data_IF_966191141642
#
_entry.id   IF_966191141642
#
_cell.length_a   1.000
_cell.length_b   1.000
_cell.length_c   1.000
_cell.angle_alpha   90.00
_cell.angle_beta   90.00
_cell.angle_gamma   90.00
#
_symmetry.space_group_name_H-M   'P 1'
#
loop_
_entity.id
_entity.type
_entity.pdbx_description
1 polymer ?
#
# COMPACT_ATOMS: atom_id res chain seq x y z
N UNK A 1 -19.43 22.12 -3.12
CA UNK A 1 -17.91 22.34 -2.99
C UNK A 1 -16.77 21.68 -2.35
N UNK A 2 -15.62 22.17 -3.04
CA UNK A 2 -14.60 21.27 -2.50
C UNK A 2 -13.39 22.83 -2.06
N UNK A 3 -13.39 22.21 -0.85
CA UNK A 3 -12.76 22.78 0.47
C UNK A 3 -10.80 22.75 -0.09
N UNK A 4 -10.32 23.79 0.08
CA UNK A 4 -8.97 23.79 -0.10
C UNK A 4 -8.11 22.80 0.20
N UNK A 5 -8.23 22.02 1.73
CA UNK A 5 -7.85 20.97 2.88
C UNK A 5 -8.35 19.71 2.17
N UNK A 6 -9.30 19.66 0.65
CA UNK A 6 -9.72 18.53 0.33
C UNK A 6 -9.40 18.42 -0.81
N UNK A 7 -7.96 19.37 -1.41
CA UNK A 7 -7.39 19.00 -2.63
C UNK A 7 -6.39 18.34 -2.40
N UNK A 8 -5.66 17.89 -3.55
CA UNK A 8 -3.84 17.45 -3.61
C UNK A 8 -3.57 18.77 -3.48
N UNK A 9 -2.53 18.73 -3.23
CA UNK A 9 -1.36 19.81 -2.90
C UNK A 9 -0.93 19.82 -4.22
N UNK A 10 -0.86 21.11 -4.78
CA UNK A 10 -0.44 21.56 -5.85
C UNK A 10 -1.39 21.19 -7.37
N UNK A 11 -2.61 21.24 -7.25
CA UNK A 11 -3.91 21.21 -8.21
C UNK A 11 -4.55 22.32 -8.09
N UNK A 12 -4.80 22.85 -9.04
CA UNK A 12 -5.45 24.26 -9.82
C UNK A 12 -6.57 23.91 -11.15
N UNK A 13 -7.40 23.89 -10.36
CA UNK A 13 -8.87 24.43 -11.46
C UNK A 13 -9.31 25.31 -11.87
N UNK A 14 -9.52 25.42 -12.99
CA UNK A 14 -10.16 26.69 -13.98
C UNK A 14 -11.59 26.25 -13.82
N UNK A 15 -12.02 27.70 -14.70
CA UNK A 15 -13.63 27.38 -14.66
C UNK A 15 -13.86 26.64 -16.12
N UNK A 16 -14.53 25.63 -15.93
CA UNK A 16 -14.87 24.68 -16.67
C UNK A 16 -13.89 23.39 -16.92
N UNK A 17 -13.14 23.74 -16.22
CA UNK A 17 -12.34 22.00 -15.84
C UNK A 17 -13.82 21.20 -15.12
N UNK A 18 -13.62 19.80 -15.54
CA UNK A 18 -14.60 19.06 -15.11
C UNK A 18 -13.36 17.84 -13.57
N UNK A 19 -13.93 18.01 -12.98
CA UNK A 19 -13.57 17.55 -11.54
C UNK A 19 -13.98 16.46 -11.15
N UNK A 20 -13.62 15.54 -10.94
CA UNK A 20 -13.55 13.98 -10.25
C UNK A 20 -13.38 13.73 -8.66
N UNK A 21 -14.83 13.78 -7.95
CA UNK A 21 -13.91 14.18 -6.46
C UNK A 21 -14.84 13.15 -5.79
N UNK A 22 -15.47 12.38 -4.09
CA UNK A 22 -16.12 11.82 -3.77
C UNK A 22 -17.22 12.86 -2.70
N UNK A 23 -17.98 12.29 -2.29
CA UNK A 23 -18.81 13.20 -1.22
C UNK A 23 -18.13 13.00 -0.04
N UNK A 24 -17.77 13.84 0.63
CA UNK A 24 -17.34 13.94 2.07
C UNK A 24 -18.31 13.79 2.91
N UNK A 25 -18.91 14.74 2.85
CA UNK A 25 -20.29 15.28 3.89
C UNK A 25 -21.19 15.90 3.57
N UNK A 26 -22.64 15.66 3.69
CA UNK A 26 -23.72 16.33 3.50
C UNK A 26 -23.85 17.51 4.52
N UNK A 27 -24.63 18.52 4.53
CA UNK A 27 -24.73 19.68 5.81
C UNK A 27 -26.48 19.73 5.36
N UNK A 28 -27.12 19.83 6.42
CA UNK A 28 -28.36 19.93 6.54
C UNK A 28 -28.81 21.32 6.93
N UNK A 29 -28.31 21.58 7.70
CA UNK A 29 -28.80 22.89 8.60
C UNK A 29 -29.08 24.51 8.00
N UNK A 30 -29.21 24.48 7.37
CA UNK A 30 -29.10 25.67 6.57
C UNK A 30 -29.29 25.63 4.60
N UNK A 31 -30.14 25.02 4.09
CA UNK A 31 -29.94 23.93 3.18
C UNK A 31 -28.77 23.15 2.98
N UNK A 32 -28.97 22.47 1.52
CA UNK A 32 -27.84 21.09 1.07
C UNK A 32 -27.09 21.71 1.24
N UNK A 33 -25.69 21.92 1.34
CA UNK A 33 -24.20 22.22 1.06
C UNK A 33 -23.44 20.52 0.83
N UNK A 34 -23.22 20.37 -0.04
CA UNK A 34 -22.46 19.14 -0.69
C UNK A 34 -20.47 18.94 -0.26
N UNK A 35 -19.68 19.00 0.55
CA UNK A 35 -18.23 18.77 1.19
C UNK A 35 -17.97 17.82 0.08
N UNK A 36 -16.94 18.31 -0.80
CA UNK A 36 -16.58 17.13 -1.91
C UNK A 36 -14.61 16.54 -1.62
N UNK A 37 -14.63 15.65 -1.85
CA UNK A 37 -13.29 15.32 -1.14
C UNK A 37 -11.95 14.77 -2.13
N UNK A 38 -10.88 15.33 -2.61
CA UNK A 38 -10.16 14.75 -3.76
C UNK A 38 -8.75 13.58 -3.04
N UNK A 39 -8.32 13.94 -1.75
CA UNK A 39 -7.69 13.50 -0.28
C UNK A 39 -8.05 12.41 0.62
N UNK A 40 -9.31 12.11 0.29
CA UNK A 40 -10.13 11.02 1.03
C UNK A 40 -9.42 9.62 0.36
N UNK A 41 -8.71 8.71 1.46
CA UNK A 41 -8.76 7.43 0.72
C UNK A 41 -9.99 6.61 0.03
N UNK A 42 -11.02 7.34 0.16
CA UNK A 42 -12.47 6.30 -1.11
C UNK A 42 -12.13 6.58 -2.09
N UNK A 43 -11.40 8.33 -2.19
CA UNK A 43 -11.30 8.70 -3.80
C UNK A 43 -10.90 7.96 -4.44
N UNK A 44 -9.30 7.14 -4.45
CA UNK A 44 -8.69 6.57 -4.69
C UNK A 44 -9.13 5.27 -4.62
N UNK A 45 -10.06 4.57 -3.78
CA UNK A 45 -10.91 3.40 -4.14
C UNK A 45 -11.93 3.02 -5.58
N UNK A 46 -12.67 4.75 -5.04
CA UNK A 46 -13.63 4.29 -6.48
C UNK A 46 -13.09 4.51 -7.78
N UNK A 47 -11.74 5.57 -7.84
CA UNK A 47 -10.97 5.71 -9.14
C UNK A 47 -10.62 4.09 -9.63
N UNK A 48 -9.69 3.02 -8.73
CA UNK A 48 -9.71 1.78 -9.04
C UNK A 48 -11.28 1.06 -9.14
N UNK A 49 -11.71 1.19 -8.58
CA UNK A 49 -13.36 0.32 -9.29
C UNK A 49 -13.96 1.00 -10.59
N UNK A 50 -13.81 2.24 -11.10
CA UNK A 50 -14.40 2.64 -12.36
C UNK A 50 -13.24 2.23 -13.28
N UNK A 51 -11.89 2.02 -13.02
CA UNK A 51 -10.69 1.34 -13.57
C UNK A 51 -10.46 0.34 -14.18
N UNK A 52 -10.34 -0.73 -12.67
CA UNK A 52 -11.10 -1.84 -12.92
C UNK A 52 -11.88 -2.92 -12.91
N UNK A 53 -12.19 -3.84 -13.73
CA UNK A 53 -13.60 -4.05 -14.36
C UNK A 53 -13.48 -5.30 -12.92
N UNK A 54 -12.50 -6.13 -12.35
CA UNK A 54 -12.33 -6.96 -11.82
C UNK A 54 -12.93 -6.70 -10.40
N UNK A 55 -12.12 -5.34 -9.62
CA UNK A 55 -13.14 -4.80 -8.71
C UNK A 55 -14.61 -4.27 -8.81
N UNK A 56 -14.80 -3.61 -9.96
CA UNK A 56 -16.05 -3.19 -9.78
C UNK A 56 -17.07 -4.32 -9.79
N UNK A 57 -16.60 -5.29 -10.46
CA UNK A 57 -17.23 -6.78 -10.13
C UNK A 57 -17.48 -7.73 -9.42
N UNK A 58 -16.49 -7.32 -8.57
CA UNK A 58 -16.11 -7.99 -6.66
C UNK A 58 -15.30 -9.15 -6.83
N UNK A 59 -14.93 -9.13 -8.36
CA UNK A 59 -13.59 -10.38 -8.21
C UNK A 59 -12.35 -10.10 -7.44
N UNK A 60 -11.93 -8.74 -7.06
CA UNK A 60 -10.97 -8.10 -6.88
C UNK A 60 -11.85 -7.17 -5.31
N UNK A 61 -11.34 -7.68 -4.11
CA UNK A 61 -11.81 -6.10 -3.12
C UNK A 61 -10.53 -5.66 -2.86
N UNK A 62 -10.69 -4.28 -2.80
CA UNK A 62 -9.90 -3.77 -1.64
C UNK A 62 -10.21 -3.66 -0.51
N UNK A 63 -9.37 -4.27 0.53
CA UNK A 63 -9.20 -4.64 2.35
C UNK A 63 -8.65 -3.66 2.96
N UNK A 64 -7.98 -2.77 2.39
CA UNK A 64 -7.37 -1.26 3.25
C UNK A 64 -6.81 -0.63 1.94
N UNK A 65 -6.93 0.53 2.41
CA UNK A 65 -6.10 2.09 1.83
C UNK A 65 -5.36 2.71 2.77
N UNK A 66 -3.75 3.16 2.59
CA UNK A 66 -3.43 4.17 3.11
C UNK A 66 -2.71 4.99 2.02
N UNK A 67 -3.08 6.23 2.48
CA UNK A 67 -2.64 7.46 1.44
C UNK A 67 -2.45 9.06 2.12
N UNK A 68 -1.34 9.43 1.34
CA UNK A 68 -0.50 10.49 1.61
C UNK A 68 -0.69 11.75 -0.12
N UNK A 69 -2.24 11.67 0.44
CA UNK A 69 -2.19 12.31 -1.36
C UNK A 69 -1.42 13.42 -2.30
N UNK A 70 -1.14 13.08 -3.07
CA UNK A 70 -0.59 13.36 -4.20
C UNK A 70 1.15 13.12 -3.97
N UNK A 71 1.38 11.97 -2.89
CA UNK A 71 2.50 11.34 -3.15
C UNK A 71 2.65 9.90 -3.23
N UNK A 72 1.99 9.24 -1.98
CA UNK A 72 1.70 7.78 -2.09
C UNK A 72 1.02 7.17 -1.61
N UNK A 73 0.32 6.10 -2.01
CA UNK A 73 -0.54 5.30 -1.26
C UNK A 73 -0.04 3.83 -1.41
N UNK A 74 -0.77 2.81 -0.31
CA UNK A 74 -0.65 1.47 -0.47
C UNK A 74 -2.08 1.27 -0.31
N UNK A 75 -2.43 0.13 -0.57
CA UNK A 75 -4.02 -0.56 -1.38
C UNK A 75 -3.57 -1.85 -0.78
N UNK A 76 -4.31 -3.12 0.11
CA UNK A 76 -3.91 -4.10 0.06
C UNK A 76 -5.60 -4.72 -0.73
N UNK A 77 -5.45 -5.81 -1.91
CA UNK A 77 -6.02 -6.19 -2.37
C UNK A 77 -6.55 -7.42 -2.26
N UNK A 78 -7.48 -8.15 -2.44
CA UNK A 78 -7.70 -9.69 -2.12
C UNK A 78 -8.74 -10.40 -3.68
N UNK A 79 -8.00 -11.21 -3.72
CA UNK A 79 -8.78 -12.05 -5.03
C UNK A 79 -10.48 -12.75 -4.02
N UNK A 80 -11.26 -12.94 -4.67
CA UNK A 80 -12.41 -13.34 -4.45
C UNK A 80 -12.24 -14.73 -5.43
N UNK A 81 -11.13 -15.62 -5.83
CA UNK A 81 -11.24 -16.60 -6.17
C UNK A 81 -9.73 -17.37 -6.70
N UNK A 82 -9.39 -18.27 -6.82
CA UNK A 82 -8.42 -19.00 -6.75
C UNK A 82 -7.56 -18.97 -8.35
N UNK A 83 -8.18 -18.37 -9.01
CA UNK A 83 -7.79 -18.12 -10.17
C UNK A 83 -7.34 -16.90 -10.54
N UNK A 84 -7.44 -15.78 -10.08
CA UNK A 84 -7.17 -14.41 -9.77
C UNK A 84 -5.70 -13.47 -9.27
N UNK A 85 -4.88 -13.20 -10.24
CA UNK A 85 -4.15 -12.16 -9.70
C UNK A 85 -4.67 -10.76 -9.55
N UNK A 86 -5.44 -10.18 -7.72
CA UNK A 86 -5.32 -9.14 -7.66
C UNK A 86 -4.92 -7.98 -8.01
N UNK A 87 -3.36 -8.17 -7.87
CA UNK A 87 -2.20 -7.26 -8.10
C UNK A 87 -1.95 -6.69 -9.41
N UNK A 88 -1.84 -7.96 -10.90
CA UNK A 88 -1.56 -8.31 -12.16
C UNK A 88 -3.08 -7.44 -12.77
N UNK A 89 -4.37 -8.07 -12.15
CA UNK A 89 -5.37 -7.45 -12.35
C UNK A 89 -5.81 -5.70 -12.40
N UNK A 90 -5.40 -5.14 -11.04
CA UNK A 90 -5.45 -3.80 -10.80
C UNK A 90 -4.33 -2.97 -11.07
N UNK A 91 -3.08 -3.19 -11.42
CA UNK A 91 -1.90 -2.99 -12.28
C UNK A 91 -2.33 -3.02 -13.48
N UNK A 92 -2.72 -3.59 -14.27
CA UNK A 92 -2.88 -4.01 -15.91
C UNK A 92 -1.56 -3.91 -16.77
N UNK A 93 -2.20 -4.74 -17.73
CA UNK A 93 -0.86 -5.31 -18.50
C UNK A 93 0.41 -3.55 -19.06
N UNK A 94 1.43 -3.46 -18.64
CA UNK A 94 2.38 -2.62 -18.41
C UNK A 94 2.29 -1.44 -17.43
N UNK A 95 1.20 -1.37 -16.53
CA UNK A 95 0.87 -0.31 -15.76
C UNK A 95 -0.11 0.37 -16.14
N UNK A 96 -0.90 0.18 -17.47
CA UNK A 96 -1.84 0.78 -18.05
C UNK A 96 -3.23 1.29 -16.95
N UNK A 97 -3.99 0.50 -16.23
CA UNK A 97 -4.43 0.66 -15.33
C UNK A 97 -4.41 1.85 -13.99
N UNK A 98 -3.45 1.31 -13.38
CA UNK A 98 -2.68 1.74 -12.26
C UNK A 98 -2.04 3.06 -12.87
N UNK A 99 -1.38 3.72 -13.96
CA UNK A 99 -1.03 4.57 -14.15
C UNK A 99 -2.22 5.78 -14.36
N UNK A 100 -3.22 4.92 -15.05
CA UNK A 100 -4.41 5.83 -15.66
C UNK A 100 -5.11 6.96 -13.75
N UNK A 101 -4.87 5.97 -13.42
CA UNK A 101 -5.43 6.30 -11.63
C UNK A 101 -4.29 7.04 -10.75
N UNK A 102 -2.97 6.91 -10.81
CA UNK A 102 -2.25 7.70 -10.39
C UNK A 102 -2.17 9.46 -11.22
N UNK A 103 -2.37 9.35 -12.79
CA UNK A 103 -2.52 10.33 -13.23
C UNK A 103 -3.87 11.56 -12.58
N UNK A 104 -4.59 10.88 -12.30
CA UNK A 104 -5.84 11.17 -12.20
C UNK A 104 -5.52 12.06 -10.92
N UNK A 105 -4.49 11.55 -9.73
CA UNK A 105 -3.96 11.92 -8.31
C UNK A 105 -2.76 12.49 -8.18
N UNK A 106 -2.70 13.20 -9.58
CA UNK A 106 -1.82 14.35 -9.73
C UNK A 106 -0.20 13.85 -9.09
N UNK A 107 0.03 12.34 -9.93
CA UNK A 107 0.69 11.78 -10.16
C UNK A 107 1.39 11.00 -8.81
N UNK A 108 0.40 10.44 -7.97
CA UNK A 108 0.71 9.80 -6.64
C UNK A 108 1.16 8.31 -6.95
N UNK A 109 2.27 7.99 -6.23
CA UNK A 109 2.57 6.39 -6.57
C UNK A 109 1.48 5.58 -5.62
N UNK A 110 1.08 4.48 -6.55
CA UNK A 110 0.05 3.30 -6.05
C UNK A 110 0.30 2.14 -5.99
N UNK A 111 1.08 1.88 -4.86
CA UNK A 111 1.51 0.06 -4.25
C UNK A 111 0.53 -0.66 -4.18
N UNK A 112 0.35 -1.74 -4.79
CA UNK A 112 -0.50 -2.71 -4.84
C UNK A 112 0.04 -4.09 -4.06
N UNK A 113 -0.89 -4.36 -3.09
CA UNK A 113 -0.31 -5.56 -1.83
C UNK A 113 -1.27 -6.06 -1.97
N UNK A 114 -0.94 -7.88 -2.49
CA UNK A 114 -1.88 -9.08 -2.06
C UNK A 114 -2.10 -8.91 -0.13
N UNK A 115 -3.00 -9.34 -0.13
CA UNK A 115 -3.58 -9.60 0.62
C UNK A 115 -3.22 -11.16 1.56
N UNK A 116 -2.97 -10.99 2.92
CA UNK A 116 -2.97 -12.52 3.55
C UNK A 116 -2.85 -12.28 4.67
N UNK A 117 -3.50 -13.40 5.38
CA UNK A 117 -3.79 -13.76 7.06
C UNK A 117 -2.59 -12.95 7.98
N UNK A 118 -1.54 -13.83 7.64
CA UNK A 118 -0.28 -13.89 7.72
C UNK A 118 0.24 -12.12 8.16
N UNK A 119 0.18 -12.18 9.30
CA UNK A 119 0.85 -9.96 9.88
C UNK A 119 2.12 -9.80 9.56
N UNK A 120 3.08 -11.10 9.68
CA UNK A 120 4.33 -10.44 9.18
C UNK A 120 4.61 -10.41 7.81
N UNK A 121 4.14 -11.18 6.83
CA UNK A 121 4.46 -11.41 5.86
C UNK A 121 4.08 -10.08 5.11
N UNK A 122 2.22 -9.78 5.53
CA UNK A 122 1.51 -8.51 5.06
C UNK A 122 2.58 -7.50 5.55
N UNK A 123 2.87 -7.09 6.40
CA UNK A 123 3.90 -6.08 6.99
C UNK A 123 4.93 -5.90 5.82
N UNK A 124 5.84 -7.36 5.67
CA UNK A 124 6.97 -7.08 4.84
C UNK A 124 6.48 -6.68 3.36
N UNK A 125 5.45 -7.22 2.84
CA UNK A 125 4.65 -6.53 1.54
C UNK A 125 4.62 -5.01 1.68
N UNK A 126 4.30 -4.62 2.35
CA UNK A 126 3.83 -3.31 3.08
C UNK A 126 4.69 -2.11 2.85
N UNK A 127 5.85 -2.75 3.21
CA UNK A 127 7.55 -1.94 3.40
C UNK A 127 8.33 -2.32 1.79
N UNK A 128 7.80 -2.70 0.70
CA UNK A 128 7.81 -3.06 -0.35
C UNK A 128 8.30 -1.22 -0.90
N UNK A 129 9.28 -0.79 -1.96
CA UNK A 129 10.71 -1.78 -2.43
C UNK A 129 11.79 -2.14 -1.37
N UNK A 130 11.36 -2.00 -0.11
CA UNK A 130 12.79 -2.70 0.84
C UNK A 130 12.43 -4.19 1.00
N UNK A 131 13.54 -4.91 0.92
CA UNK A 131 13.30 -6.27 1.17
C UNK A 131 13.64 -6.18 2.54
N UNK A 132 13.05 -7.36 3.46
CA UNK A 132 12.47 -7.73 5.33
C UNK A 132 13.29 -9.13 5.28
N UNK A 133 14.16 -8.98 6.05
CA UNK A 133 14.74 -10.19 6.46
C UNK A 133 13.91 -11.39 7.39
N UNK A 134 13.51 -10.70 8.50
CA UNK A 134 12.27 -11.20 9.29
C UNK A 134 11.34 -9.79 9.82
N UNK A 135 10.29 -10.57 10.27
CA UNK A 135 9.03 -9.78 10.96
C UNK A 135 9.09 -10.33 12.68
N UNK A 136 9.07 -9.74 13.06
CA UNK A 136 8.49 -10.35 15.00
C UNK A 136 7.32 -9.22 15.39
N UNK A 137 5.90 -10.10 15.93
CA UNK A 137 5.48 -9.29 16.40
C UNK A 137 5.28 -9.19 18.06
N UNK A 138 5.05 -8.10 18.48
CA UNK A 138 5.21 -8.11 19.81
C UNK A 138 4.10 -6.84 20.13
N UNK A 139 2.92 -7.73 20.75
CA UNK A 139 1.18 -6.75 20.54
C UNK A 139 1.01 -5.79 19.62
N UNK A 140 1.53 -4.57 19.88
CA UNK A 140 0.73 -3.71 18.84
C UNK A 140 2.08 -3.49 17.93
N UNK A 141 3.52 -3.55 18.15
CA UNK A 141 4.60 -3.14 17.47
C UNK A 141 5.06 -4.52 16.47
N UNK A 142 5.93 -4.24 15.64
CA UNK A 142 6.14 -4.92 14.39
C UNK A 142 7.72 -4.40 14.09
N UNK A 143 8.49 -5.45 14.82
CA UNK A 143 10.07 -5.46 14.78
C UNK A 143 10.40 -6.23 13.46
N UNK A 144 11.17 -5.22 12.78
CA UNK A 144 11.36 -5.48 10.83
C UNK A 144 12.66 -5.38 11.40
N UNK A 145 13.36 -6.72 11.01
CA UNK A 145 14.74 -6.71 10.74
C UNK A 145 15.00 -6.83 9.14
N UNK A 146 16.16 -6.00 8.52
CA UNK A 146 16.89 -5.65 7.70
C UNK A 146 18.06 -5.36 7.28
N UNK A 147 18.86 -5.23 6.27
CA UNK A 147 19.88 -5.38 6.03
C UNK A 147 20.38 -3.87 5.74
N UNK A 148 21.42 -3.24 6.61
CA UNK A 148 21.74 -1.82 6.65
C UNK A 148 20.88 -0.93 5.15
N UNK A 149 21.46 -1.36 4.39
CA UNK A 149 21.51 -0.92 2.94
C UNK A 149 19.96 -0.64 2.41
N UNK A 150 18.83 -1.43 3.09
CA UNK A 150 17.16 -1.41 2.89
C UNK A 150 16.54 -0.84 3.89
N UNK A 151 17.44 0.08 4.76
CA UNK A 151 16.80 0.76 6.35
C UNK A 151 16.10 2.32 4.94
N UNK A 152 16.94 2.85 4.20
CA UNK A 152 16.41 3.83 3.53
C UNK A 152 15.29 3.56 2.78
N UNK A 153 15.25 2.59 2.02
CA UNK A 153 14.41 2.45 1.53
C UNK A 153 13.03 1.81 2.06
N UNK A 154 13.18 1.33 2.99
CA UNK A 154 11.63 0.52 4.02
C UNK A 154 11.52 2.18 4.52
N UNK A 155 12.24 3.08 5.07
CA UNK A 155 11.56 4.40 5.58
C UNK A 155 10.93 5.44 4.62
N UNK A 156 11.71 5.23 3.42
CA UNK A 156 11.25 6.42 1.82
C UNK A 156 11.43 7.94 2.17
N UNK A 157 11.25 8.19 1.40
CA UNK A 157 11.23 9.71 1.20
C UNK A 157 10.38 10.20 2.31
N UNK A 158 11.12 11.17 3.27
CA UNK A 158 9.89 12.10 4.75
C UNK A 158 9.23 10.77 5.64
N UNK A 159 10.05 9.92 5.42
CA UNK A 159 8.89 8.56 6.30
C UNK A 159 7.82 7.99 5.81
N UNK A 160 7.56 8.20 4.07
CA UNK A 160 6.60 8.20 3.73
C UNK A 160 5.93 6.78 3.82
N UNK A 161 7.28 6.24 3.33
CA UNK A 161 6.68 4.73 3.32
C UNK A 161 6.72 3.91 4.52
N UNK A 162 7.21 4.09 5.47
CA UNK A 162 7.29 3.29 6.89
C UNK A 162 6.16 3.54 7.46
N UNK A 163 5.18 4.94 7.34
CA UNK A 163 4.65 5.57 7.80
C UNK A 163 2.99 5.07 7.03
N UNK A 164 2.88 4.34 5.67
CA UNK A 164 2.18 3.73 5.05
C UNK A 164 1.44 2.76 5.48
N UNK A 165 3.12 2.16 5.55
CA UNK A 165 2.93 0.49 5.91
C UNK A 165 2.38 0.32 7.52
N UNK A 166 3.09 1.23 8.12
CA UNK A 166 1.88 1.31 9.58
C UNK A 166 0.60 1.93 9.88
N UNK A 167 0.19 2.56 8.75
CA UNK A 167 -1.19 2.91 9.01
C UNK A 167 -2.12 1.94 8.41
N UNK A 168 -1.25 0.93 7.34
CA UNK A 168 -1.79 -0.33 6.64
C UNK A 168 -1.96 -1.13 7.45
N UNK A 169 -1.20 -1.56 7.80
CA UNK A 169 -1.00 -3.07 8.78
C UNK A 169 -1.97 -2.75 10.01
N UNK A 170 -1.85 -1.45 10.77
CA UNK A 170 -2.33 -0.97 11.98
C UNK A 170 -1.07 -1.31 13.20
N UNK A 171 0.18 -1.61 12.67
CA UNK A 171 1.09 -1.72 13.77
C UNK A 171 2.43 -0.64 13.72
N UNK A 172 2.77 -0.73 14.91
CA UNK A 172 3.90 0.40 15.17
C UNK A 172 5.38 -0.30 14.61
N UNK A 173 5.67 0.07 13.28
CA UNK A 173 6.66 -0.52 12.88
C UNK A 173 8.38 0.09 13.41
N UNK A 174 8.91 -0.79 13.90
CA UNK A 174 10.51 -0.67 14.67
C UNK A 174 11.50 -1.79 13.57
N UNK A 175 12.35 -0.93 12.98
CA UNK A 175 13.63 -1.47 11.64
C UNK A 175 14.52 -1.37 12.83
N UNK A 176 14.58 -2.83 12.72
CA UNK A 176 16.20 -3.46 13.59
C UNK A 176 17.35 -3.54 12.41
N UNK A 177 18.86 -3.41 12.57
CA UNK A 177 19.52 -3.33 11.11
C UNK A 177 20.23 -4.95 12.08
N UNK A 178 20.18 -5.67 10.50
CA UNK A 178 21.40 -6.64 10.89
C UNK A 178 22.59 -6.58 10.92
N UNK A 179 23.38 -6.80 11.95
CA UNK A 179 25.09 -6.47 12.04
C UNK A 179 25.60 -7.69 10.66
N UNK A 180 26.58 -7.61 10.47
CA UNK A 180 27.22 -8.57 9.67
C UNK A 180 27.61 -9.83 10.02
N UNK A 181 27.67 -9.94 11.35
CA UNK A 181 27.76 -11.11 12.56
C UNK A 181 26.67 -12.17 11.98
N UNK A 182 25.10 -11.64 12.52
CA UNK A 182 24.18 -11.84 12.33
C UNK A 182 23.40 -12.21 11.40
N UNK A 183 23.89 -11.80 9.83
CA UNK A 183 23.97 -11.95 8.54
C UNK A 183 24.18 -13.28 8.52
N UNK A 184 25.93 -13.37 8.67
CA UNK A 184 26.24 -14.52 8.81
C UNK A 184 26.17 -15.78 9.40
N UNK A 185 25.87 -15.78 10.42
CA UNK A 185 24.77 -16.99 11.31
C UNK A 185 23.64 -17.06 11.00
N UNK A 186 22.62 -16.01 10.10
CA UNK A 186 21.29 -16.38 9.20
C UNK A 186 21.90 -17.11 8.34
N UNK A 187 22.49 -16.91 7.49
CA UNK A 187 23.28 -17.85 6.00
C UNK A 187 23.48 -18.79 6.64
N UNK A 188 24.58 -19.24 7.30
CA UNK A 188 24.80 -20.79 7.78
C UNK A 188 23.99 -21.69 8.39
N UNK A 189 22.81 -20.91 8.82
CA UNK A 189 21.46 -21.72 9.33
C UNK A 189 20.63 -21.95 8.14
N UNK A 190 20.35 -21.36 6.87
CA UNK A 190 19.91 -21.67 6.03
C UNK A 190 20.81 -22.63 5.25
N UNK A 191 21.43 -22.37 5.19
CA UNK A 191 22.52 -23.50 4.52
C UNK A 191 22.63 -25.01 5.12
N UNK A 192 22.75 -24.70 6.91
CA UNK A 192 22.61 -26.26 7.21
C UNK A 192 21.07 -26.75 7.26
N UNK A 193 20.25 -26.09 7.41
CA UNK A 193 18.83 -26.79 6.96
C UNK A 193 18.56 -26.93 5.85
N UNK A 194 19.09 -26.29 4.68
CA UNK A 194 19.04 -27.21 3.32
C UNK A 194 19.83 -28.38 3.27
N UNK A 195 21.08 -28.49 3.72
CA UNK A 195 21.99 -29.69 3.84
C UNK A 195 20.99 -30.80 4.08
N UNK A 196 20.16 -30.48 5.41
CA UNK A 196 19.61 -31.61 6.23
C UNK A 196 18.66 -31.96 5.21
N UNK A 197 17.42 -30.77 4.91
CA UNK A 197 16.86 -31.25 4.11
C UNK A 197 17.17 -32.63 2.35
N UNK A 198 18.52 -32.10 2.00
CA UNK A 198 18.83 -33.02 1.19
C UNK A 198 18.66 -34.14 1.57
N UNK A 199 19.71 -34.44 2.87
CA UNK A 199 19.94 -35.76 3.40
C UNK A 199 18.85 -36.62 3.92
N UNK A 200 17.29 -35.75 3.65
CA UNK A 200 16.24 -36.46 4.03
C UNK A 200 15.63 -36.98 2.81
N UNK A 201 15.73 -36.54 1.68
CA UNK A 201 15.57 -36.90 0.72
C UNK A 201 16.29 -38.12 -0.21
N UNK A 202 15.41 -38.76 0.35
CA UNK A 202 15.46 -40.53 -0.21
C UNK A 202 14.70 -40.99 -0.82
#
# INVERSE_FOLDING_TARGET
FLPRKNRIKGEKFKIGDVVKAVIRRVYTDKGIKIELSRTSPKFLECLLEAEVPEIKDGYVNIIGCARIPGERAKIILQANGTNIDPVGATVGVKGVRINAVSKELHNENIDCIEFTNESEILISRALAPAIVNSVKIEDKKAIVSLNSEQKSKAIGKNGINIRLASMLSGYEIELNELSSSQLNNAISNEEAMKNLQDLFKI
#
